data_IF_711845297356
#
_entry.id   IF_711845297356
#
_cell.length_a   1.000
_cell.length_b   1.000
_cell.length_c   1.000
_cell.angle_alpha   90.00
_cell.angle_beta   90.00
_cell.angle_gamma   90.00
#
_symmetry.space_group_name_H-M   'P 1'
#
loop_
_entity.id
_entity.type
_entity.pdbx_description
1 polymer ?
#
# COMPACT_ATOMS: atom_id res chain seq x y z
N UNK A 1 20.65 21.09 -9.36
CA UNK A 1 19.65 22.51 -8.34
C UNK A 1 20.41 23.28 -9.51
N UNK A 2 19.29 24.38 -9.75
CA UNK A 2 19.51 25.40 -10.02
C UNK A 2 19.36 26.65 -9.49
N UNK A 3 20.09 27.45 -9.56
CA UNK A 3 19.65 28.80 -8.57
C UNK A 3 18.96 30.03 -9.58
N UNK A 4 17.74 30.73 -9.72
CA UNK A 4 17.54 31.42 -10.73
C UNK A 4 17.18 32.62 -9.71
N UNK A 5 17.79 33.54 -10.37
CA UNK A 5 17.60 35.12 -9.87
C UNK A 5 16.34 35.54 -10.84
N UNK A 6 14.81 35.56 -10.28
CA UNK A 6 14.26 36.25 -10.68
C UNK A 6 13.68 37.54 -9.60
N UNK A 7 13.55 38.63 -10.00
CA UNK A 7 13.01 39.80 -9.45
C UNK A 7 13.57 40.26 -7.33
N UNK A 8 15.05 40.27 -7.35
CA UNK A 8 15.31 40.07 -6.10
C UNK A 8 15.55 39.06 -5.45
N UNK A 9 14.80 37.68 -5.75
CA UNK A 9 14.94 37.05 -5.16
C UNK A 9 15.39 35.74 -5.75
N UNK A 10 16.29 34.85 -4.97
CA UNK A 10 17.05 34.06 -5.38
C UNK A 10 15.72 32.43 -5.39
N UNK A 11 15.52 32.00 -6.25
CA UNK A 11 14.02 31.30 -6.72
C UNK A 11 15.09 29.42 -6.73
N UNK A 12 15.89 28.50 -5.58
CA UNK A 12 16.00 27.50 -5.47
C UNK A 12 15.32 26.56 -6.21
N UNK A 13 15.50 25.86 -7.47
CA UNK A 13 14.79 24.97 -7.68
C UNK A 13 15.27 23.61 -7.94
N UNK A 14 14.47 22.84 -7.18
CA UNK A 14 14.99 21.35 -6.83
C UNK A 14 15.25 20.80 -8.46
N UNK A 15 16.19 19.59 -8.62
CA UNK A 15 16.01 18.84 -9.75
C UNK A 15 15.98 17.82 -9.06
N UNK A 16 15.35 16.69 -9.52
CA UNK A 16 15.31 15.76 -9.55
C UNK A 16 16.37 14.49 -9.54
N UNK A 17 16.99 14.16 -8.66
CA UNK A 17 18.28 13.04 -9.32
C UNK A 17 17.61 11.84 -10.05
N UNK A 18 18.34 11.28 -10.87
CA UNK A 18 18.04 10.45 -11.77
C UNK A 18 19.03 9.27 -11.37
N UNK A 19 18.91 9.21 -9.89
CA UNK A 19 19.89 8.30 -9.38
C UNK A 19 18.56 7.10 -8.92
N UNK A 20 18.55 5.72 -9.17
CA UNK A 20 18.06 5.07 -9.36
C UNK A 20 17.37 4.52 -7.85
N UNK A 21 18.21 4.70 -6.85
CA UNK A 21 17.81 4.64 -5.25
C UNK A 21 17.19 6.00 -4.53
N UNK A 22 17.45 6.44 -5.63
CA UNK A 22 16.12 8.22 -5.24
C UNK A 22 14.95 7.62 -5.13
N UNK A 23 13.96 8.67 -3.38
CA UNK A 23 12.77 8.15 -3.19
C UNK A 23 11.61 7.95 -4.21
N UNK A 24 11.85 9.31 -5.59
CA UNK A 24 10.83 9.54 -6.87
C UNK A 24 11.36 8.45 -7.45
N UNK A 25 12.20 7.84 -7.86
CA UNK A 25 12.45 6.56 -8.63
C UNK A 25 12.10 5.49 -7.93
N UNK A 26 12.12 5.41 -6.67
CA UNK A 26 11.74 3.69 -5.81
C UNK A 26 10.21 4.08 -6.47
N UNK A 27 9.72 5.07 -5.94
CA UNK A 27 7.96 5.36 -5.90
C UNK A 27 7.35 5.00 -7.73
N UNK A 28 8.29 5.74 -8.61
CA UNK A 28 7.98 5.50 -10.41
C UNK A 28 8.23 3.78 -10.88
N UNK A 29 9.56 3.24 -9.79
CA UNK A 29 9.51 1.71 -10.20
C UNK A 29 7.94 1.27 -9.84
N UNK A 30 7.54 1.21 -8.54
CA UNK A 30 6.77 0.64 -7.67
C UNK A 30 5.46 0.77 -8.63
N UNK A 31 5.30 2.11 -9.18
CA UNK A 31 3.89 2.20 -9.99
C UNK A 31 3.94 1.43 -11.32
N UNK A 32 4.70 1.47 -11.86
CA UNK A 32 5.54 0.98 -12.97
C UNK A 32 5.35 -0.60 -12.65
N UNK A 33 5.46 -0.73 -11.89
CA UNK A 33 5.52 -2.91 -11.91
C UNK A 33 3.61 -2.66 -11.39
N UNK A 34 2.88 -2.10 -10.52
CA UNK A 34 1.42 -2.42 -10.21
C UNK A 34 1.01 -2.42 -10.86
N UNK A 35 1.22 -1.45 -12.31
CA UNK A 35 0.14 -1.15 -13.55
C UNK A 35 0.18 -2.60 -15.14
N UNK A 36 1.51 -3.30 -14.59
CA UNK A 36 1.67 -4.85 -14.86
C UNK A 36 1.13 -5.88 -14.48
N UNK A 37 -0.11 -5.56 -13.39
CA UNK A 37 -1.18 -6.36 -12.87
C UNK A 37 -1.86 -6.92 -14.44
N UNK A 38 -1.81 -8.20 -14.31
CA UNK A 38 -2.42 -8.75 -15.71
C UNK A 38 -4.58 -8.64 -15.36
N UNK A 39 -4.77 -8.45 -14.10
CA UNK A 39 -6.04 -8.04 -14.06
C UNK A 39 -6.74 -6.37 -13.54
N UNK A 40 -5.61 -5.46 -14.24
CA UNK A 40 -5.54 -4.07 -13.87
C UNK A 40 -6.19 -3.79 -15.57
N UNK A 41 -7.48 -2.81 -15.05
CA UNK A 41 -8.69 -2.53 -16.62
C UNK A 41 -6.90 -1.34 -17.39
N UNK A 42 -7.64 -1.19 -18.90
CA UNK A 42 -6.89 0.07 -19.47
C UNK A 42 -6.79 1.53 -18.87
N UNK A 43 -8.24 1.44 -18.13
CA UNK A 43 -7.96 2.81 -17.79
C UNK A 43 -7.37 3.33 -16.32
N UNK A 44 -7.40 1.98 -15.48
CA UNK A 44 -6.93 1.95 -14.31
C UNK A 44 -5.54 2.34 -14.41
N UNK A 45 -4.89 1.86 -15.61
CA UNK A 45 -3.38 1.87 -16.19
C UNK A 45 -2.68 3.46 -15.84
N UNK A 46 -3.55 4.30 -15.96
CA UNK A 46 -3.67 5.79 -16.22
C UNK A 46 -3.65 6.55 -14.42
N UNK A 47 -4.92 5.55 -14.02
CA UNK A 47 -5.13 6.41 -12.89
C UNK A 47 -3.92 6.50 -11.63
N UNK A 48 -3.15 5.16 -11.68
CA UNK A 48 -2.49 4.89 -10.56
C UNK A 48 -1.53 6.06 -11.05
N UNK A 49 -0.65 5.92 -11.84
CA UNK A 49 0.72 7.04 -12.41
C UNK A 49 -0.10 8.60 -11.51
N UNK A 50 -1.02 9.11 -12.45
CA UNK A 50 -1.36 10.06 -12.09
C UNK A 50 -1.87 10.56 -10.40
N UNK A 51 -2.65 9.39 -9.72
CA UNK A 51 -2.03 9.77 -8.61
C UNK A 51 -0.83 10.00 -7.73
N UNK A 52 -0.27 8.63 -8.25
CA UNK A 52 1.62 9.17 -7.44
C UNK A 52 1.86 10.14 -8.23
N UNK A 53 2.27 10.65 -8.82
CA UNK A 53 3.19 11.82 -9.58
C UNK A 53 2.41 13.17 -9.23
N UNK A 54 1.10 13.47 -9.00
CA UNK A 54 0.43 14.39 -7.71
C UNK A 54 1.24 14.38 -6.42
N UNK A 55 0.96 13.31 -5.91
CA UNK A 55 1.85 13.15 -4.75
C UNK A 55 3.37 13.29 -4.08
N UNK A 56 3.88 13.44 -5.33
CA UNK A 56 5.60 13.53 -5.87
C UNK A 56 5.68 14.72 -5.84
N UNK A 57 4.63 15.52 -6.94
CA UNK A 57 4.42 16.88 -7.37
C UNK A 57 4.52 17.69 -5.82
N UNK A 58 3.53 17.17 -4.76
CA UNK A 58 3.70 18.02 -3.52
C UNK A 58 4.91 17.61 -2.95
N UNK A 59 5.45 16.72 -2.48
CA UNK A 59 6.45 16.27 -1.82
C UNK A 59 8.09 17.15 -2.29
N UNK A 60 7.90 17.39 -3.71
CA UNK A 60 8.99 18.20 -4.25
C UNK A 60 8.35 19.76 -3.74
N UNK A 61 7.23 20.34 -3.90
CA UNK A 61 6.88 21.29 -3.56
C UNK A 61 7.13 21.79 -2.04
N UNK A 62 6.86 20.54 -1.03
CA UNK A 62 7.43 20.96 0.57
C UNK A 62 8.69 20.60 0.84
N UNK A 63 9.32 20.02 0.26
CA UNK A 63 10.93 20.07 0.10
C UNK A 63 11.89 21.11 -0.55
N UNK A 64 11.36 21.80 -1.27
CA UNK A 64 11.92 23.54 -1.99
C UNK A 64 11.44 24.11 -1.10
N UNK A 65 10.03 24.70 -0.65
CA UNK A 65 9.39 25.05 0.42
C UNK A 65 11.22 24.74 1.63
N UNK A 66 11.28 23.91 2.23
CA UNK A 66 12.01 23.69 3.54
C UNK A 66 13.26 24.28 2.78
N UNK A 67 13.97 23.67 1.70
CA UNK A 67 15.42 23.97 1.53
C UNK A 67 15.25 25.53 1.07
N UNK A 68 14.58 26.19 0.66
CA UNK A 68 14.63 27.71 0.89
C UNK A 68 14.26 28.68 1.95
N UNK A 69 14.11 27.74 3.16
CA UNK A 69 14.11 28.43 4.83
C UNK A 69 15.33 28.01 4.60
N UNK A 70 16.43 26.96 4.94
CA UNK A 70 16.92 26.62 5.57
C UNK A 70 18.33 27.69 4.58
N UNK A 71 18.37 27.77 3.45
CA UNK A 71 19.09 29.00 2.58
C UNK A 71 19.06 29.90 2.95
N UNK A 72 18.19 30.32 3.10
CA UNK A 72 17.89 32.00 3.65
C UNK A 72 17.36 31.57 4.88
N UNK A 73 17.87 31.53 6.06
CA UNK A 73 17.59 31.64 7.93
C UNK A 73 17.39 33.32 7.82
N UNK A 74 16.34 33.63 7.78
CA UNK A 74 16.27 35.26 8.20
C UNK A 74 16.46 34.89 10.03
N UNK A 75 15.31 35.75 10.37
CA UNK A 75 15.24 35.53 12.22
C UNK A 75 14.52 34.05 12.95
N UNK A 76 14.25 32.94 11.91
CA UNK A 76 13.62 32.12 12.08
C UNK A 76 14.24 31.11 12.69
N UNK A 77 15.77 30.98 12.41
CA UNK A 77 16.88 30.03 12.65
C UNK A 77 16.64 28.91 13.83
N UNK A 78 15.56 29.27 14.95
CA UNK A 78 15.42 28.38 15.81
C UNK A 78 13.87 27.74 15.54
N UNK A 79 13.33 27.57 14.28
CA UNK A 79 12.61 27.18 14.01
C UNK A 79 12.27 26.16 12.87
N UNK A 80 13.78 25.93 12.67
CA UNK A 80 13.65 24.82 11.24
C UNK A 80 13.57 23.50 11.63
N UNK A 81 14.11 23.13 13.02
CA UNK A 81 13.20 22.06 13.25
C UNK A 81 12.06 21.91 13.31
N UNK A 82 10.94 22.81 13.54
CA UNK A 82 9.50 22.76 13.46
C UNK A 82 9.29 22.40 11.89
N UNK A 83 9.83 23.17 10.90
CA UNK A 83 9.76 22.88 9.78
C UNK A 83 9.87 21.49 9.18
N UNK A 84 11.20 21.18 9.51
CA UNK A 84 11.32 19.45 9.34
C UNK A 84 10.03 18.30 10.01
N UNK A 85 9.95 18.89 11.09
CA UNK A 85 9.00 18.19 11.95
C UNK A 85 7.64 18.06 10.85
N UNK A 86 7.42 19.26 10.46
CA UNK A 86 6.15 19.54 10.01
C UNK A 86 5.88 18.40 8.73
N UNK A 87 7.32 18.33 7.98
CA UNK A 87 7.37 17.74 6.60
C UNK A 87 7.58 16.19 6.68
N UNK A 88 8.35 15.77 7.98
CA UNK A 88 8.18 14.33 8.07
C UNK A 88 6.66 14.10 9.15
N UNK A 89 6.14 14.67 9.28
CA UNK A 89 4.00 13.99 10.06
C UNK A 89 3.60 13.67 8.81
N UNK A 90 4.01 14.98 7.62
CA UNK A 90 2.95 14.83 6.39
C UNK A 90 3.81 14.06 5.82
N UNK A 91 4.81 13.16 5.74
CA UNK A 91 5.05 11.56 4.98
C UNK A 91 4.44 10.73 5.46
N UNK A 92 4.63 10.56 7.12
CA UNK A 92 3.86 9.86 7.35
C UNK A 92 2.55 9.81 7.18
N UNK A 93 1.69 10.46 7.62
CA UNK A 93 0.43 10.46 7.22
C UNK A 93 -0.31 10.94 5.96
N UNK A 94 0.25 11.48 5.64
CA UNK A 94 -0.60 12.15 3.74
C UNK A 94 0.19 11.45 2.54
N UNK A 95 1.41 11.55 3.01
CA UNK A 95 1.91 10.77 1.51
C UNK A 95 2.19 9.46 1.38
N UNK A 96 2.31 8.61 2.72
CA UNK A 96 2.06 6.74 2.95
C UNK A 96 1.15 6.90 3.60
N UNK A 97 -0.02 6.83 3.37
CA UNK A 97 -1.02 6.67 4.05
C UNK A 97 -1.04 5.45 5.24
N UNK A 98 -0.66 5.51 6.36
CA UNK A 98 0.07 4.97 7.42
C UNK A 98 -1.20 3.59 7.27
N UNK A 99 -0.87 2.11 7.55
CA UNK A 99 -1.67 0.92 7.43
C UNK A 99 -2.31 1.50 9.17
N UNK A 100 -3.18 1.38 9.34
CA UNK A 100 -4.16 1.03 10.24
C UNK A 100 -4.74 -0.60 10.95
N UNK A 101 -4.44 -0.23 12.42
CA UNK A 101 -4.77 -1.56 12.73
C UNK A 101 -5.44 -2.35 12.83
N UNK A 102 -6.55 -1.58 12.44
CA UNK A 102 -7.94 -2.23 11.51
C UNK A 102 -8.02 -2.59 10.37
N UNK A 103 -6.74 -2.52 9.32
CA UNK A 103 -6.69 -3.01 8.43
C UNK A 103 -5.33 -4.22 8.13
N UNK A 104 -5.31 -4.65 9.60
CA UNK A 104 -4.59 -5.84 9.87
C UNK A 104 -4.97 -7.20 9.55
N UNK A 105 -4.50 -7.79 8.86
CA UNK A 105 -5.48 -9.10 8.20
C UNK A 105 -5.73 -10.19 9.68
N UNK A 106 -6.85 -10.98 10.14
CA UNK A 106 -7.09 -11.29 11.03
C UNK A 106 -7.98 -12.95 10.73
N UNK A 107 -7.19 -13.56 11.88
CA UNK A 107 -8.09 -15.13 11.68
C UNK A 107 -8.93 -15.51 12.50
N UNK A 108 -10.21 -15.56 12.88
CA UNK A 108 -10.62 -15.80 14.32
C UNK A 108 -11.16 -17.01 13.94
N UNK A 109 -11.08 -18.45 14.92
CA UNK A 109 -12.18 -19.67 14.75
C UNK A 109 -13.22 -18.97 15.29
N UNK A 110 -14.59 -19.39 14.56
CA UNK A 110 -16.02 -18.75 15.01
C UNK A 110 -16.55 -20.23 16.03
N UNK A 111 -16.85 -21.43 15.09
CA UNK A 111 -17.58 -22.85 15.71
C UNK A 111 -15.79 -23.90 14.69
N UNK A 112 -16.67 -24.99 16.38
CA UNK A 112 -16.42 -26.55 15.73
C UNK A 112 -18.12 -26.93 15.12
N UNK A 113 -18.03 -26.80 14.31
CA UNK A 113 -19.26 -28.06 13.57
C UNK A 113 -19.24 -29.38 13.71
N UNK A 114 -20.52 -30.44 13.36
CA UNK A 114 -19.88 -31.58 13.38
C UNK A 114 -20.98 -31.78 12.31
N UNK A 115 -20.88 -32.70 10.87
CA UNK A 115 -22.02 -33.24 10.55
C UNK A 115 -22.40 -34.81 11.15
N UNK A 116 -23.63 -34.96 10.35
CA UNK A 116 -24.47 -35.80 10.95
C UNK A 116 -23.86 -37.53 11.41
N UNK A 117 -22.43 -37.74 10.40
CA UNK A 117 -21.35 -38.51 10.44
C UNK A 117 -20.56 -38.73 11.45
N UNK A 118 -20.72 -37.52 12.35
CA UNK A 118 -20.08 -36.80 13.75
C UNK A 118 -18.56 -36.55 13.51
N UNK A 119 -18.39 -36.13 12.35
CA UNK A 119 -17.30 -35.65 11.65
C UNK A 119 -16.65 -33.83 12.35
N UNK A 120 -16.04 -33.41 13.02
CA UNK A 120 -15.65 -32.01 13.46
C UNK A 120 -15.34 -31.34 11.86
N UNK A 121 -15.73 -30.27 11.94
CA UNK A 121 -15.40 -28.91 11.32
C UNK A 121 -14.71 -27.54 11.82
N UNK A 122 -13.41 -27.01 11.77
CA UNK A 122 -13.47 -25.87 12.35
C UNK A 122 -13.74 -24.79 11.16
N UNK A 123 -14.60 -23.84 11.70
CA UNK A 123 -14.93 -22.95 10.65
C UNK A 123 -13.89 -21.75 11.10
N UNK A 124 -13.28 -21.23 9.96
CA UNK A 124 -12.89 -19.53 10.29
C UNK A 124 -13.40 -18.48 9.71
N UNK A 125 -13.42 -17.68 10.06
CA UNK A 125 -13.14 -16.43 9.66
C UNK A 125 -12.14 -15.78 9.35
N UNK A 126 -11.71 -15.13 8.24
CA UNK A 126 -11.15 -14.34 7.39
C UNK A 126 -11.32 -13.18 7.13
N UNK A 127 -10.41 -11.98 8.13
CA UNK A 127 -10.61 -10.71 7.57
C UNK A 127 -9.68 -10.06 7.29
N UNK A 128 -9.64 -8.88 6.09
CA UNK A 128 -8.23 -8.73 5.69
C UNK A 128 -9.03 -7.21 5.01
N UNK A 129 -8.10 -6.18 4.85
CA UNK A 129 -8.03 -4.72 3.99
C UNK A 129 -7.46 -5.19 2.55
N UNK A 130 -8.48 -4.55 1.49
CA UNK A 130 -7.92 -4.34 -0.06
C UNK A 130 -8.04 -2.93 -0.40
N UNK A 131 -7.03 -2.59 -0.37
CA UNK A 131 -6.39 -1.10 -1.03
C UNK A 131 -7.30 -0.78 -2.50
N UNK A 132 -7.55 0.49 -2.94
CA UNK A 132 -7.49 0.90 -3.69
C UNK A 132 -9.15 -0.29 -4.70
N UNK A 133 -9.95 -0.32 -3.63
CA UNK A 133 -11.18 -1.21 -4.06
C UNK A 133 -11.86 -0.31 -5.15
N UNK A 134 -11.90 0.68 -5.96
CA UNK A 134 -12.18 1.16 -7.10
C UNK A 134 -12.06 0.74 -7.79
N UNK A 135 -10.47 0.14 -8.08
CA UNK A 135 -10.35 0.19 -9.46
C UNK A 135 -10.99 -1.68 -9.87
N UNK A 136 -10.35 -1.78 -11.10
CA UNK A 136 -11.04 -2.72 -12.20
C UNK A 136 -12.76 -3.06 -11.61
N UNK A 137 -13.42 -1.69 -12.17
CA UNK A 137 -14.61 -0.71 -12.33
C UNK A 137 -15.43 -1.45 -10.94
N UNK A 138 -14.63 -1.53 -9.50
CA UNK A 138 -14.48 -1.81 -8.48
C UNK A 138 -14.98 -3.91 -7.45
N UNK A 139 -14.55 -4.31 -8.98
CA UNK A 139 -14.31 -5.73 -8.64
C UNK A 139 -13.38 -6.24 -7.65
N UNK A 140 -12.38 -5.23 -7.79
CA UNK A 140 -11.08 -5.80 -6.99
C UNK A 140 -11.12 -6.84 -5.94
N UNK A 141 -12.30 -6.04 -4.93
CA UNK A 141 -12.54 -7.04 -3.72
C UNK A 141 -12.96 -8.10 -3.74
N UNK A 142 -13.63 -8.39 -4.75
CA UNK A 142 -14.17 -9.82 -5.00
C UNK A 142 -13.29 -10.75 -5.66
N UNK A 143 -12.36 -10.30 -6.51
CA UNK A 143 -11.22 -11.07 -6.91
C UNK A 143 -10.00 -11.59 -6.32
N UNK A 144 -9.94 -10.42 -5.33
CA UNK A 144 -8.65 -10.67 -4.53
C UNK A 144 -9.22 -11.75 -3.26
N UNK A 145 -10.65 -11.66 -3.09
CA UNK A 145 -11.36 -12.80 -2.11
C UNK A 145 -11.48 -13.89 -2.77
N UNK A 146 -11.48 -13.97 -3.94
CA UNK A 146 -11.42 -15.74 -4.46
C UNK A 146 -10.31 -15.92 -4.85
N UNK A 147 -9.36 -15.33 -4.71
CA UNK A 147 -7.76 -15.48 -5.14
C UNK A 147 -7.61 -15.60 -3.22
N UNK A 148 -7.95 -15.14 -2.53
CA UNK A 148 -7.12 -15.75 -0.72
C UNK A 148 -7.91 -17.01 -0.88
N UNK A 149 -9.40 -16.93 -1.01
CA UNK A 149 -9.99 -18.45 -1.19
C UNK A 149 -9.16 -19.39 -1.46
N UNK A 150 -8.91 -19.47 -2.73
CA UNK A 150 -8.72 -20.41 -3.35
C UNK A 150 -7.28 -20.83 -2.95
N UNK A 151 -6.42 -19.47 -2.44
CA UNK A 151 -4.72 -20.13 -1.78
C UNK A 151 -5.07 -20.64 -1.07
N UNK A 152 -6.21 -20.54 0.10
CA UNK A 152 -6.33 -21.09 1.24
C UNK A 152 -6.93 -22.51 1.48
N UNK A 153 -7.58 -22.69 0.42
CA UNK A 153 -7.98 -24.19 0.28
C UNK A 153 -6.57 -24.75 -0.37
N UNK A 154 -6.38 -24.40 -1.43
CA UNK A 154 -5.01 -25.07 -1.86
C UNK A 154 -3.90 -25.78 -0.79
N UNK A 155 -3.76 -24.32 0.09
CA UNK A 155 -2.47 -24.26 1.77
C UNK A 155 -3.06 -25.75 2.05
N UNK A 156 -4.36 -25.52 2.22
CA UNK A 156 -5.03 -26.89 3.27
C UNK A 156 -5.00 -27.76 2.80
N UNK A 157 -5.24 -27.94 1.83
CA UNK A 157 -5.37 -29.67 0.97
C UNK A 157 -3.46 -30.20 0.79
N UNK A 158 -2.89 -28.70 0.10
CA UNK A 158 -1.27 -29.12 0.57
C UNK A 158 -1.02 -30.10 1.38
N UNK A 159 -1.27 -29.07 2.81
CA UNK A 159 -1.12 -29.10 3.76
C UNK A 159 -1.55 -31.14 4.76
N UNK A 160 -2.52 -31.12 4.40
CA UNK A 160 -3.31 -32.61 4.71
C UNK A 160 -2.41 -33.47 3.39
N UNK A 161 -1.93 -33.25 2.32
CA UNK A 161 -1.34 -34.23 1.70
C UNK A 161 0.33 -34.57 2.76
N UNK A 162 0.92 -33.81 2.98
CA UNK A 162 2.00 -33.48 3.52
C UNK A 162 1.92 -33.90 4.99
N UNK A 163 0.13 -33.68 5.50
CA UNK A 163 0.36 -34.56 7.19
C UNK A 163 -0.51 -36.17 7.20
N UNK A 164 -0.48 -36.05 5.92
CA UNK A 164 -1.26 -37.62 5.22
C UNK A 164 -0.10 -38.80 5.67
N UNK A 165 0.94 -38.45 6.13
CA UNK A 165 1.84 -39.00 6.77
C UNK A 165 1.39 -39.67 8.11
N UNK A 166 -0.13 -38.98 8.45
CA UNK A 166 -0.97 -40.01 9.29
C UNK A 166 -2.48 -38.81 9.98
N UNK A 167 -3.51 -39.32 9.34
CA UNK A 167 -4.87 -39.01 9.79
C UNK A 167 -5.92 -37.80 8.76
N UNK A 168 -6.68 -38.24 8.33
CA UNK A 168 -7.41 -37.24 7.49
C UNK A 168 -8.30 -36.25 8.32
N UNK A 169 -8.85 -35.18 7.44
CA UNK A 169 -9.51 -34.37 7.79
C UNK A 169 -10.19 -33.53 6.68
N UNK A 170 -11.50 -33.89 6.59
CA UNK A 170 -12.10 -33.85 5.52
C UNK A 170 -13.04 -32.38 5.52
N UNK A 171 -12.57 -31.46 4.29
CA UNK A 171 -13.32 -30.08 4.47
C UNK A 171 -14.43 -29.95 3.15
N UNK A 172 -15.53 -29.95 3.83
CA UNK A 172 -16.29 -29.32 2.76
C UNK A 172 -17.31 -28.19 3.37
N UNK A 173 -17.60 -27.30 2.32
CA UNK A 173 -18.57 -26.00 3.07
C UNK A 173 -19.56 -26.25 2.30
N UNK A 174 -20.46 -25.35 3.16
CA UNK A 174 -22.05 -25.33 3.00
C UNK A 174 -21.71 -23.57 2.21
N UNK A 175 -22.61 -23.18 1.12
CA UNK A 175 -23.19 -21.85 0.99
C UNK A 175 -23.76 -20.96 1.59
N UNK A 176 -23.36 -19.52 1.74
CA UNK A 176 -24.66 -18.68 2.46
C UNK A 176 -24.72 -17.54 1.36
#
# INVERSE_FOLDING_TARGET
MIAEAQNNRTIFTLEETRAKDSLIELIRLWYRTSIRDPNLLDTDAFVIPDEWERKINLLKRRAQGLYQKISNPQSEETRLDDYVMELNQWLRERFKEPRQKWQEPKVLVKAIEYDDEGNSYIKFQLNFFVDNMKLEDGQRGDRVNSQIYQEVVQYLKNSKINSNSNNSIAAEMIEV
#
